data_IF_017037209822
#
_entry.id   IF_017037209822
#
_cell.length_a   1.000
_cell.length_b   1.000
_cell.length_c   1.000
_cell.angle_alpha   90.00
_cell.angle_beta   90.00
_cell.angle_gamma   90.00
#
_symmetry.space_group_name_H-M   'P 1'
#
loop_
_entity.id
_entity.type
_entity.pdbx_description
1 polymer ?
#
# COMPACT_ATOMS: atom_id res chain seq x y z
N UNK A 1 -48.67 22.27 -1.07
CA UNK A 1 -48.12 23.79 -0.26
C UNK A 1 -47.92 22.89 1.17
N UNK A 2 -46.32 22.16 1.59
CA UNK A 2 -45.17 22.51 1.75
C UNK A 2 -45.24 22.53 3.67
N UNK A 3 -44.71 22.08 4.76
CA UNK A 3 -43.36 21.70 4.24
C UNK A 3 -42.52 20.21 4.97
N UNK A 4 -42.30 19.38 4.43
CA UNK A 4 -40.82 18.71 4.80
C UNK A 4 -40.26 19.07 6.09
N UNK A 5 -40.23 19.08 7.21
CA UNK A 5 -38.84 19.33 7.87
C UNK A 5 -37.54 18.37 7.19
N UNK A 6 -36.91 19.28 7.04
CA UNK A 6 -35.59 19.21 6.46
C UNK A 6 -34.72 18.43 7.36
N UNK A 7 -34.85 17.45 7.72
CA UNK A 7 -33.39 16.34 8.44
C UNK A 7 -32.11 16.57 7.83
N UNK A 8 -31.34 17.19 8.81
CA UNK A 8 -29.70 18.02 8.37
C UNK A 8 -29.42 16.72 7.84
N UNK A 9 -28.60 16.68 6.87
CA UNK A 9 -27.58 15.70 6.06
C UNK A 9 -26.91 15.93 7.39
N UNK A 10 -26.86 14.44 8.14
CA UNK A 10 -25.88 13.97 9.28
C UNK A 10 -24.07 14.20 8.66
N UNK A 11 -23.18 14.75 9.01
CA UNK A 11 -21.67 14.37 8.32
C UNK A 11 -21.45 13.57 8.54
N UNK A 12 -20.71 13.04 7.66
CA UNK A 12 -19.84 11.74 6.90
C UNK A 12 -19.25 11.31 8.47
N UNK A 13 -19.39 10.54 8.68
CA UNK A 13 -18.78 9.32 9.76
C UNK A 13 -17.37 9.72 9.91
N UNK A 14 -16.99 10.61 10.46
CA UNK A 14 -15.11 11.03 11.02
C UNK A 14 -14.94 9.70 11.77
N UNK A 15 -14.19 8.70 12.10
CA UNK A 15 -13.55 8.17 12.70
C UNK A 15 -13.48 9.38 14.16
N UNK A 16 -14.11 8.55 14.84
CA UNK A 16 -14.20 9.45 16.48
C UNK A 16 -12.43 9.90 16.60
N UNK A 17 -11.83 10.52 17.00
CA UNK A 17 -10.28 11.36 17.37
C UNK A 17 -9.71 10.51 18.44
N UNK A 18 -9.84 9.21 18.77
CA UNK A 18 -9.23 8.05 19.23
C UNK A 18 -8.14 7.59 19.24
N UNK A 19 -7.42 7.35 19.98
CA UNK A 19 -6.05 7.39 19.79
C UNK A 19 -5.80 6.15 19.04
N UNK A 20 -4.50 5.99 17.90
CA UNK A 20 -4.56 4.89 17.37
C UNK A 20 -4.32 3.48 17.96
N UNK A 21 -4.69 2.27 17.12
CA UNK A 21 -5.10 0.99 18.12
C UNK A 21 -4.18 0.56 17.96
N UNK A 22 -3.07 0.55 17.40
CA UNK A 22 -1.21 0.29 17.76
C UNK A 22 -0.41 1.40 18.12
N UNK A 23 0.62 1.32 18.90
CA UNK A 23 1.82 2.16 19.23
C UNK A 23 3.20 1.35 17.51
N UNK A 24 2.50 0.39 17.39
CA UNK A 24 3.67 -0.19 16.03
C UNK A 24 3.20 -1.41 15.79
N UNK A 25 3.27 -1.05 14.23
CA UNK A 25 3.01 -1.67 12.99
C UNK A 25 4.26 -2.36 11.96
N UNK A 26 3.99 -3.43 11.26
CA UNK A 26 4.80 -3.88 10.60
C UNK A 26 4.00 -3.78 9.16
N UNK A 27 4.02 -3.33 8.19
CA UNK A 27 3.20 -2.31 7.05
C UNK A 27 4.19 -3.30 6.19
N UNK A 28 3.42 -3.94 5.28
CA UNK A 28 3.66 -5.30 3.84
C UNK A 28 2.62 -4.26 2.81
N UNK A 29 3.69 -4.29 2.12
CA UNK A 29 3.10 -3.66 0.29
C UNK A 29 3.56 -4.79 -0.46
N UNK A 30 2.77 -4.96 -1.29
CA UNK A 30 2.75 -5.81 -2.44
C UNK A 30 3.75 -4.66 -3.30
N UNK A 31 4.78 -5.75 -4.33
CA UNK A 31 4.98 -4.15 -5.06
C UNK A 31 4.37 -4.43 -6.26
N UNK A 32 3.20 -4.99 -6.49
CA UNK A 32 2.27 -4.99 -7.41
C UNK A 32 1.35 -3.62 -7.28
N UNK A 33 1.59 -2.97 -5.83
CA UNK A 33 0.73 -2.67 -5.29
C UNK A 33 1.33 -0.79 -5.77
N UNK A 34 2.82 -0.95 -5.83
CA UNK A 34 3.82 0.03 -6.68
C UNK A 34 3.88 0.29 -8.06
N UNK A 35 2.28 -0.67 -8.99
CA UNK A 35 2.79 -0.67 -10.48
C UNK A 35 1.69 0.44 -11.34
N UNK A 36 0.59 0.96 -10.20
CA UNK A 36 -0.17 1.57 -10.54
C UNK A 36 -1.06 1.35 -11.89
N UNK A 37 -0.97 1.74 -12.78
CA UNK A 37 -1.84 1.46 -14.59
C UNK A 37 -0.97 0.28 -14.78
N UNK A 38 0.20 -0.05 -14.98
CA UNK A 38 1.24 -0.33 -15.42
C UNK A 38 1.41 -1.97 -15.32
N UNK A 39 1.98 -2.24 -16.23
CA UNK A 39 2.13 -4.19 -16.18
C UNK A 39 3.80 -4.59 -15.92
N UNK A 40 4.58 -3.78 -15.44
CA UNK A 40 5.67 -3.76 -15.01
C UNK A 40 6.24 -2.86 -14.32
N UNK A 41 6.71 -2.65 -13.22
CA UNK A 41 7.99 -1.37 -12.48
C UNK A 41 7.58 -1.22 -11.70
N UNK A 42 7.26 0.35 -11.47
CA UNK A 42 7.42 1.46 -10.23
C UNK A 42 6.28 2.77 -11.00
N UNK A 43 5.49 2.96 -10.65
CA UNK A 43 4.63 4.05 -11.07
C UNK A 43 5.05 4.87 -9.98
N UNK A 44 5.97 6.19 -9.80
CA UNK A 44 6.60 7.05 -9.11
C UNK A 44 4.67 8.08 -8.05
N UNK A 45 3.91 8.33 -8.86
CA UNK A 45 2.93 8.60 -8.59
C UNK A 45 2.11 7.68 -7.46
N UNK A 46 2.07 6.67 -7.36
CA UNK A 46 1.43 5.91 -6.48
C UNK A 46 2.59 5.33 -5.33
N UNK A 47 3.92 5.18 -5.65
CA UNK A 47 5.18 5.60 -4.22
C UNK A 47 4.63 6.97 -3.53
N UNK A 48 3.99 7.80 -4.28
CA UNK A 48 4.31 8.93 -3.61
C UNK A 48 2.94 9.19 -2.72
N UNK A 49 1.84 9.03 -3.18
CA UNK A 49 0.48 8.64 -2.36
C UNK A 49 0.63 8.25 -1.20
N UNK A 50 1.43 6.56 -1.32
CA UNK A 50 1.79 5.55 -0.35
C UNK A 50 2.32 6.17 0.82
N UNK A 51 3.69 6.78 0.32
CA UNK A 51 4.57 7.72 1.19
C UNK A 51 3.75 8.74 2.12
N UNK A 52 2.76 9.61 1.28
CA UNK A 52 1.71 10.65 2.11
C UNK A 52 1.17 9.81 3.42
N UNK A 53 0.43 8.83 2.73
CA UNK A 53 -0.44 7.69 3.90
C UNK A 53 0.37 7.51 4.74
N UNK A 54 1.72 6.95 4.85
CA UNK A 54 2.44 6.26 5.72
C UNK A 54 3.03 7.39 6.54
N UNK A 55 3.07 8.73 6.09
CA UNK A 55 4.01 9.92 6.56
C UNK A 55 2.55 10.54 7.61
N UNK A 56 1.13 10.20 7.38
CA UNK A 56 -0.20 10.71 8.29
C UNK A 56 0.22 9.65 9.42
N UNK A 57 0.08 8.44 9.01
CA UNK A 57 0.16 7.40 9.96
C UNK A 57 1.72 7.83 10.78
N UNK A 58 2.24 8.27 10.58
CA UNK A 58 3.49 8.52 11.39
C UNK A 58 3.39 9.48 12.02
N UNK A 59 3.12 10.95 11.71
CA UNK A 59 2.27 11.75 12.32
C UNK A 59 1.59 11.43 13.39
N UNK A 60 0.43 10.90 13.34
CA UNK A 60 -0.25 10.03 14.46
C UNK A 60 0.61 9.50 16.08
N UNK A 61 1.79 9.50 15.51
CA UNK A 61 2.50 8.79 16.68
C UNK A 61 3.00 7.66 16.67
N UNK A 62 2.54 6.54 15.69
CA UNK A 62 2.58 5.49 15.33
C UNK A 62 4.12 4.74 14.51
N UNK A 63 5.06 3.93 15.37
CA UNK A 63 6.05 3.22 14.71
C UNK A 63 5.57 2.33 13.78
N UNK A 64 6.07 3.01 12.28
CA UNK A 64 6.06 1.88 11.02
C UNK A 64 6.91 1.52 10.70
N UNK A 65 7.40 0.13 10.63
CA UNK A 65 8.11 -0.71 9.71
C UNK A 65 7.28 -1.03 8.38
N UNK A 66 7.89 -0.85 7.28
CA UNK A 66 7.46 -1.28 5.59
C UNK A 66 8.21 -2.11 5.57
N UNK A 67 7.66 -3.58 5.00
CA UNK A 67 7.82 -4.60 3.65
C UNK A 67 7.39 -4.04 2.93
N UNK A 68 8.07 -4.07 1.80
CA UNK A 68 7.62 -4.30 0.50
C UNK A 68 8.44 -5.72 -0.42
N UNK A 69 7.57 -6.62 -1.31
CA UNK A 69 7.89 -7.87 -1.91
C UNK A 69 8.17 -7.04 -3.67
N UNK A 70 9.10 -7.65 -4.08
CA UNK A 70 9.49 -7.44 -5.61
C UNK A 70 8.93 -8.00 -6.88
N UNK A 71 7.76 -8.42 -6.50
CA UNK A 71 6.86 -9.09 -7.34
C UNK A 71 6.71 -8.18 -9.24
N UNK A 72 6.77 -7.18 -8.58
CA UNK A 72 6.41 -5.83 -9.94
C UNK A 72 7.96 -5.76 -10.39
N UNK A 73 9.19 -6.54 -10.30
CA UNK A 73 10.49 -6.17 -10.90
C UNK A 73 10.40 -7.80 -11.40
N UNK A 74 10.60 -8.85 -10.49
CA UNK A 74 10.90 -9.96 -10.73
C UNK A 74 9.97 -10.98 -10.12
N UNK A 75 9.44 -12.15 -10.96
CA UNK A 75 8.86 -13.25 -10.74
C UNK A 75 8.94 -14.21 -10.94
N UNK A 76 9.75 -15.11 -9.93
CA UNK A 76 11.10 -16.29 -9.98
C UNK A 76 10.14 -17.24 -10.83
N UNK A 77 8.36 -17.62 -10.62
CA UNK A 77 8.10 -18.29 -11.53
C UNK A 77 8.12 -18.20 -13.15
N UNK A 78 8.40 -16.68 -13.56
CA UNK A 78 8.32 -16.49 -15.01
C UNK A 78 9.74 -16.47 -14.92
N UNK A 79 10.78 -16.44 -14.73
CA UNK A 79 11.31 -16.54 -14.53
C UNK A 79 12.34 -17.80 -14.64
N UNK A 80 11.44 -18.50 -14.46
CA UNK A 80 11.91 -20.26 -14.59
C UNK A 80 11.45 -20.80 -15.59
N UNK A 81 9.93 -20.17 -16.48
CA UNK A 81 9.91 -20.25 -17.73
C UNK A 81 10.69 -19.51 -18.50
N UNK A 82 11.53 -19.31 -18.50
CA UNK A 82 12.49 -18.23 -19.03
C UNK A 82 13.72 -19.20 -19.33
N UNK A 83 13.94 -20.13 -18.04
CA UNK A 83 15.00 -21.19 -18.24
C UNK A 83 15.65 -20.78 -17.02
N UNK A 84 15.50 -19.74 -16.16
CA UNK A 84 16.31 -19.73 -15.04
C UNK A 84 15.97 -20.78 -14.10
N UNK A 85 16.87 -21.21 -13.24
CA UNK A 85 17.10 -21.58 -11.94
C UNK A 85 15.78 -21.32 -10.74
N UNK A 86 14.87 -21.90 -10.30
CA UNK A 86 13.85 -21.16 -9.56
C UNK A 86 14.73 -20.39 -8.40
N UNK A 87 16.29 -21.16 -7.69
CA UNK A 87 16.58 -20.38 -6.64
C UNK A 87 17.26 -19.08 -7.07
N UNK A 88 17.87 -18.88 -8.30
CA UNK A 88 18.33 -17.69 -9.03
C UNK A 88 17.40 -16.75 -9.43
N UNK A 89 15.92 -17.07 -9.50
CA UNK A 89 14.61 -16.64 -9.72
C UNK A 89 14.62 -15.56 -8.38
N UNK A 90 14.10 -16.58 -7.00
CA UNK A 90 14.19 -15.94 -5.66
C UNK A 90 15.29 -14.81 -5.31
N UNK A 91 16.38 -15.18 -5.56
CA UNK A 91 17.60 -14.54 -5.29
C UNK A 91 17.08 -13.23 -6.19
N UNK A 92 17.00 -12.65 -7.44
CA UNK A 92 16.63 -11.78 -7.97
C UNK A 92 15.02 -11.22 -7.55
N UNK A 93 14.46 -11.90 -7.05
CA UNK A 93 13.72 -10.97 -6.06
C UNK A 93 13.40 -10.61 -4.83
N UNK A 94 14.50 -11.02 -4.23
CA UNK A 94 14.98 -10.12 -2.99
C UNK A 94 16.07 -8.70 -3.85
N UNK A 95 16.52 -9.25 -4.74
CA UNK A 95 17.17 -7.92 -5.05
C UNK A 95 15.98 -6.48 -5.55
N UNK A 96 14.90 -7.06 -6.27
CA UNK A 96 14.10 -6.30 -7.23
C UNK A 96 13.39 -4.63 -5.98
#
# INVERSE_FOLDING_TARGET
MTETPHQEMTAAAGCSGGAPAYRRILLKISGEALMGRQSFGIDEKVVAEIADEVSEVYRLGVQVAIVIGGGNIIRGLAASHRGIDRVTGDYMGMLA
#
